data_IF_080263695513
#
_entry.id   IF_080263695513
#
_cell.length_a   1.000
_cell.length_b   1.000
_cell.length_c   1.000
_cell.angle_alpha   90.00
_cell.angle_beta   90.00
_cell.angle_gamma   90.00
#
_symmetry.space_group_name_H-M   'P 1'
#
loop_
_entity.id
_entity.type
_entity.pdbx_description
1 polymer ?
#
# COMPACT_ATOMS: atom_id res chain seq x y z
N UNK A 1 13.06 -17.70 -38.58
CA UNK A 1 12.39 -16.66 -38.77
C UNK A 1 13.02 -15.08 -38.76
N UNK A 2 12.21 -14.43 -39.35
CA UNK A 2 12.42 -12.91 -40.41
C UNK A 2 12.88 -12.52 -39.06
N UNK A 3 14.15 -11.82 -39.71
CA UNK A 3 15.02 -10.55 -38.73
C UNK A 3 14.42 -9.22 -38.80
N UNK A 4 13.45 -8.77 -39.88
CA UNK A 4 13.00 -6.89 -40.60
C UNK A 4 11.84 -7.82 -41.13
N UNK A 5 10.82 -6.27 -40.80
CA UNK A 5 9.89 -6.19 -41.08
C UNK A 5 9.49 -6.26 -42.92
N UNK A 6 9.46 -7.23 -43.26
CA UNK A 6 9.14 -7.60 -44.89
C UNK A 6 7.77 -5.85 -45.28
N UNK A 7 6.91 -5.34 -44.64
CA UNK A 7 6.14 -4.27 -44.93
C UNK A 7 7.36 -3.29 -45.17
N UNK A 8 7.58 -2.94 -44.56
CA UNK A 8 8.93 -1.91 -44.46
C UNK A 8 10.19 -2.02 -45.95
N UNK A 9 10.00 -3.16 -46.64
CA UNK A 9 11.32 -3.58 -47.56
C UNK A 9 10.55 -2.73 -49.20
N UNK A 10 10.93 -2.30 -49.42
CA UNK A 10 11.00 -1.21 -50.97
C UNK A 10 11.22 -1.91 -52.38
N UNK A 11 10.59 -2.43 -53.14
CA UNK A 11 10.54 -2.89 -54.48
C UNK A 11 11.84 -2.09 -55.26
N UNK A 12 13.13 -2.86 -55.28
CA UNK A 12 14.07 -2.68 -56.22
C UNK A 12 13.54 -1.74 -57.39
N UNK A 13 14.48 -0.46 -58.14
CA UNK A 13 14.37 -0.15 -59.34
C UNK A 13 15.07 -0.86 -60.16
N UNK A 14 14.21 -1.91 -60.74
CA UNK A 14 14.50 -3.08 -62.06
C UNK A 14 14.96 -2.32 -63.15
N UNK A 15 14.46 -0.96 -63.00
CA UNK A 15 14.58 -0.43 -65.07
C UNK A 15 16.29 0.28 -64.84
N UNK A 16 16.83 0.22 -63.48
CA UNK A 16 18.13 0.94 -63.51
C UNK A 16 18.89 -0.02 -64.11
N UNK A 17 20.29 0.21 -64.34
CA UNK A 17 20.93 -0.25 -65.45
C UNK A 17 21.77 -1.19 -64.69
N UNK A 18 21.65 -1.66 -63.99
CA UNK A 18 21.94 -2.37 -62.49
C UNK A 18 21.79 -3.44 -63.15
N UNK A 19 20.56 -3.90 -63.77
CA UNK A 19 19.89 -4.54 -64.00
C UNK A 19 19.48 -5.08 -65.26
N UNK A 20 20.44 -4.41 -66.49
CA UNK A 20 20.50 -4.81 -67.81
C UNK A 20 20.95 -6.07 -67.99
N UNK A 21 22.16 -6.60 -67.67
CA UNK A 21 22.35 -7.97 -68.10
C UNK A 21 21.31 -8.88 -67.68
N UNK A 22 20.38 -9.01 -66.46
CA UNK A 22 19.53 -9.76 -66.08
C UNK A 22 18.11 -9.54 -66.52
N UNK A 23 17.56 -8.20 -67.56
CA UNK A 23 16.63 -7.87 -68.17
C UNK A 23 16.83 -9.09 -69.53
N UNK A 24 18.34 -8.58 -70.05
CA UNK A 24 18.55 -9.25 -71.65
C UNK A 24 18.75 -10.36 -70.87
N UNK A 25 19.07 -11.41 -70.02
CA UNK A 25 19.03 -12.80 -70.17
C UNK A 25 17.35 -13.46 -69.61
N UNK A 26 16.84 -12.27 -69.33
CA UNK A 26 15.45 -12.74 -69.22
C UNK A 26 14.57 -12.67 -70.32
N UNK A 27 14.32 -11.56 -70.71
CA UNK A 27 13.55 -11.18 -72.15
C UNK A 27 14.56 -10.37 -72.86
N UNK A 28 15.48 -10.68 -73.61
CA UNK A 28 16.28 -10.20 -74.76
C UNK A 28 15.58 -9.37 -76.03
N UNK A 29 14.62 -9.38 -75.66
CA UNK A 29 14.03 -8.59 -77.07
C UNK A 29 12.64 -7.78 -76.45
N UNK A 30 12.39 -7.43 -75.43
CA UNK A 30 11.70 -6.74 -74.37
C UNK A 30 11.64 -6.38 -72.78
N UNK A 31 12.83 -5.77 -72.90
CA UNK A 31 12.73 -4.98 -71.37
C UNK A 31 11.39 -4.89 -70.55
N UNK A 32 11.02 -4.13 -70.88
CA UNK A 32 9.36 -4.01 -70.35
C UNK A 32 8.78 -5.01 -69.69
N UNK A 33 8.52 -6.13 -70.05
CA UNK A 33 8.37 -7.46 -69.56
C UNK A 33 9.05 -8.09 -68.92
N UNK A 34 10.54 -7.91 -69.38
CA UNK A 34 11.26 -8.57 -68.28
C UNK A 34 11.04 -7.68 -66.77
N UNK A 35 11.15 -6.16 -66.61
CA UNK A 35 11.10 -5.58 -65.94
C UNK A 35 9.76 -6.00 -64.92
N UNK A 36 8.47 -6.16 -65.65
CA UNK A 36 7.48 -6.92 -64.72
C UNK A 36 7.38 -7.99 -64.48
N UNK A 37 8.44 -9.13 -65.09
CA UNK A 37 8.03 -10.01 -64.43
C UNK A 37 9.21 -10.11 -63.20
N UNK A 38 10.66 -9.44 -63.43
CA UNK A 38 10.78 -9.23 -61.93
C UNK A 38 10.78 -8.48 -60.34
N UNK A 39 9.76 -7.43 -61.08
CA UNK A 39 8.56 -6.97 -59.86
C UNK A 39 7.33 -7.65 -59.73
N UNK A 40 7.11 -8.76 -60.33
CA UNK A 40 5.99 -10.10 -60.37
C UNK A 40 7.08 -10.74 -58.51
N UNK A 41 8.00 -11.53 -59.59
CA UNK A 41 8.33 -12.30 -58.11
C UNK A 41 9.10 -11.70 -57.01
N UNK A 42 9.50 -10.35 -57.12
CA UNK A 42 9.80 -9.83 -55.84
C UNK A 42 8.88 -9.26 -54.57
N UNK A 43 7.33 -9.30 -55.97
CA UNK A 43 6.01 -9.07 -55.20
C UNK A 43 5.50 -10.43 -54.53
N UNK A 44 5.30 -11.47 -55.23
CA UNK A 44 5.37 -12.72 -54.62
C UNK A 44 6.08 -12.96 -53.61
N UNK A 45 7.58 -12.90 -53.49
CA UNK A 45 8.14 -12.82 -52.48
C UNK A 45 7.83 -12.33 -50.85
N UNK A 46 7.64 -11.07 -51.90
CA UNK A 46 7.79 -10.43 -50.57
C UNK A 46 6.55 -10.32 -49.23
N UNK A 47 5.40 -10.66 -50.37
CA UNK A 47 4.24 -10.97 -49.65
C UNK A 47 4.14 -12.34 -48.61
N UNK A 48 4.91 -13.37 -48.91
CA UNK A 48 5.02 -14.68 -48.70
C UNK A 48 5.73 -14.33 -47.58
N UNK A 49 6.73 -13.48 -47.60
CA UNK A 49 7.55 -12.91 -46.40
C UNK A 49 6.61 -12.50 -45.42
N UNK A 50 5.86 -11.22 -45.45
CA UNK A 50 4.82 -10.86 -44.87
C UNK A 50 3.98 -11.89 -44.28
N UNK A 51 3.50 -13.07 -45.05
CA UNK A 51 2.44 -14.01 -44.55
C UNK A 51 3.32 -14.47 -43.28
N UNK A 52 4.44 -14.67 -43.16
CA UNK A 52 5.60 -15.24 -42.55
C UNK A 52 5.61 -14.56 -41.05
N UNK A 53 6.09 -12.99 -41.53
CA UNK A 53 6.08 -12.26 -40.21
C UNK A 53 4.73 -12.19 -39.82
N UNK A 54 3.68 -12.04 -39.93
CA UNK A 54 2.37 -12.06 -39.00
C UNK A 54 2.45 -13.50 -38.23
N UNK A 55 2.77 -14.52 -38.48
CA UNK A 55 2.12 -15.49 -38.45
C UNK A 55 3.52 -15.75 -36.92
N UNK A 56 4.70 -15.00 -36.82
CA UNK A 56 5.51 -15.05 -36.19
C UNK A 56 5.10 -13.83 -34.88
N UNK A 57 5.01 -12.51 -35.50
CA UNK A 57 4.05 -12.13 -34.91
C UNK A 57 3.35 -12.18 -33.29
N UNK A 58 2.28 -13.05 -34.38
CA UNK A 58 0.92 -13.57 -34.00
C UNK A 58 1.51 -14.47 -32.71
N UNK A 59 2.22 -16.05 -32.95
CA UNK A 59 2.79 -16.50 -32.09
C UNK A 59 3.90 -15.43 -31.47
N UNK A 60 4.39 -14.79 -31.42
CA UNK A 60 5.27 -14.04 -29.93
C UNK A 60 4.43 -13.81 -29.24
N UNK A 61 3.16 -12.67 -29.71
CA UNK A 61 2.20 -12.23 -28.94
C UNK A 61 1.44 -13.12 -28.08
N UNK A 62 0.96 -14.10 -28.44
CA UNK A 62 0.58 -15.77 -27.89
C UNK A 62 0.99 -16.10 -26.78
N UNK A 63 2.75 -16.52 -27.07
CA UNK A 63 3.59 -16.87 -25.73
C UNK A 63 3.89 -15.70 -24.47
N UNK A 64 3.84 -13.84 -25.15
CA UNK A 64 3.91 -13.56 -24.18
C UNK A 64 2.94 -13.67 -23.50
N UNK A 65 1.64 -13.42 -24.21
CA UNK A 65 0.26 -13.30 -23.06
C UNK A 65 0.19 -14.48 -22.22
N UNK A 66 0.65 -15.88 -22.82
CA UNK A 66 0.27 -16.89 -21.73
C UNK A 66 1.36 -17.02 -20.73
N UNK A 67 2.58 -16.08 -20.66
CA UNK A 67 3.26 -15.97 -19.36
C UNK A 67 3.16 -14.87 -18.85
N UNK A 68 2.47 -13.66 -19.25
CA UNK A 68 1.60 -13.07 -18.21
C UNK A 68 0.24 -13.76 -17.92
N UNK A 69 -0.22 -14.37 -18.59
CA UNK A 69 -1.56 -15.26 -17.82
C UNK A 69 -1.05 -15.40 -16.66
N UNK A 70 0.18 -16.60 -16.59
CA UNK A 70 0.88 -17.38 -15.90
C UNK A 70 1.21 -16.29 -14.52
N UNK A 71 1.70 -15.47 -14.84
CA UNK A 71 2.33 -14.62 -13.73
C UNK A 71 1.05 -14.33 -13.23
N UNK A 72 0.23 -13.51 -13.88
CA UNK A 72 -0.83 -13.07 -12.94
C UNK A 72 -1.78 -14.08 -12.48
N UNK A 73 -1.63 -15.14 -12.33
CA UNK A 73 -2.47 -16.16 -11.69
C UNK A 73 -1.55 -16.06 -10.57
N UNK A 74 -0.38 -16.56 -10.49
CA UNK A 74 0.08 -16.85 -9.19
C UNK A 74 0.44 -15.36 -8.65
N UNK A 75 0.23 -14.09 -8.94
CA UNK A 75 0.37 -13.65 -8.10
C UNK A 75 -1.28 -13.17 -7.47
N UNK A 76 -2.47 -13.81 -8.11
CA UNK A 76 -3.48 -13.45 -7.64
C UNK A 76 -3.42 -14.55 -6.21
N UNK A 77 -3.20 -16.09 -6.76
CA UNK A 77 -2.86 -17.19 -6.01
C UNK A 77 -2.12 -16.61 -4.65
N UNK A 78 -0.87 -16.08 -4.65
CA UNK A 78 -0.39 -15.45 -3.60
C UNK A 78 -1.13 -14.50 -2.57
N UNK A 79 -2.21 -13.57 -3.56
CA UNK A 79 -2.59 -12.85 -3.00
C UNK A 79 -3.88 -13.11 -1.58
N UNK A 80 -4.09 -13.99 -2.43
CA UNK A 80 -4.88 -14.37 -1.70
C UNK A 80 -4.41 -15.68 -0.42
N UNK A 81 -3.78 -16.39 -0.68
CA UNK A 81 -3.23 -16.78 0.05
C UNK A 81 -2.61 -15.93 1.69
N UNK A 82 -2.58 -14.71 1.00
CA UNK A 82 -1.69 -13.81 2.20
C UNK A 82 -2.81 -13.21 2.75
N UNK A 83 -4.07 -12.60 1.97
CA UNK A 83 -5.31 -12.35 2.46
C UNK A 83 -6.22 -13.19 3.58
N UNK A 84 -5.88 -14.71 2.91
CA UNK A 84 -7.02 -15.79 4.55
C UNK A 84 -6.00 -15.55 5.33
N UNK A 85 -4.48 -15.51 5.02
CA UNK A 85 -3.36 -15.52 6.42
C UNK A 85 -3.42 -14.75 7.36
N UNK A 86 -3.80 -13.44 6.82
CA UNK A 86 -4.19 -12.13 7.35
C UNK A 86 -5.63 -11.95 8.17
N UNK A 87 -6.55 -12.53 7.69
CA UNK A 87 -8.05 -12.79 8.14
C UNK A 87 -7.81 -14.21 9.55
N UNK A 88 -7.25 -15.11 9.23
CA UNK A 88 -6.90 -16.29 10.17
C UNK A 88 -5.86 -15.81 11.26
N UNK A 89 -4.94 -14.75 11.55
CA UNK A 89 -4.53 -13.64 11.90
C UNK A 89 -5.08 -12.79 12.58
N UNK A 90 -6.22 -12.55 12.24
CA UNK A 90 -7.31 -11.12 12.67
C UNK A 90 -8.46 -12.11 14.28
N UNK A 91 -8.36 -13.06 13.37
CA UNK A 91 -9.77 -14.39 14.20
C UNK A 91 -9.10 -14.28 15.29
N UNK A 92 -7.31 -15.24 15.07
CA UNK A 92 -6.53 -15.43 16.58
C UNK A 92 -6.48 -14.16 17.54
N UNK A 93 -6.38 -13.40 17.08
CA UNK A 93 -6.13 -12.30 17.75
C UNK A 93 -6.94 -11.88 18.55
N UNK A 94 -8.52 -11.98 18.12
CA UNK A 94 -9.97 -11.74 18.06
C UNK A 94 -10.04 -12.08 19.37
N UNK A 95 -10.02 -14.02 19.41
CA UNK A 95 -9.91 -14.84 20.58
C UNK A 95 -9.40 -14.72 21.89
N UNK A 96 -8.24 -13.92 21.54
CA UNK A 96 -7.23 -13.81 22.50
C UNK A 96 -7.22 -12.60 23.66
N UNK A 97 -8.21 -11.42 22.49
CA UNK A 97 -9.20 -10.48 23.72
C UNK A 97 -9.60 -10.65 24.67
N UNK A 98 -9.51 -9.83 26.13
CA UNK A 98 -9.95 -10.39 27.11
C UNK A 98 -11.74 -10.32 26.62
N UNK A 99 -13.01 -11.31 27.10
CA UNK A 99 -14.05 -10.61 27.09
C UNK A 99 -14.29 -9.82 28.08
N UNK A 100 -15.05 -8.74 27.56
CA UNK A 100 -15.44 -7.73 28.13
C UNK A 100 -16.49 -8.76 29.57
N UNK A 101 -16.40 -8.45 30.88
CA UNK A 101 -17.11 -8.83 31.84
C UNK A 101 -19.02 -8.25 31.33
N UNK A 102 -19.80 -9.58 32.19
CA UNK A 102 -20.96 -9.33 32.16
C UNK A 102 -21.54 -8.00 32.81
N UNK A 103 -21.67 -7.03 31.77
CA UNK A 103 -22.49 -5.64 31.69
C UNK A 103 -23.49 -6.13 32.30
N UNK A 104 -24.20 -5.60 33.75
CA UNK A 104 -25.35 -5.47 34.71
C UNK A 104 -25.66 -4.61 34.89
N UNK A 105 -26.80 -4.24 33.60
CA UNK A 105 -26.95 -2.75 32.98
C UNK A 105 -28.62 -2.63 34.13
N UNK A 106 -28.47 -3.19 35.38
CA UNK A 106 -29.44 -3.06 36.70
C UNK A 106 -28.20 -2.97 37.69
N UNK A 107 -27.01 -2.80 37.54
CA UNK A 107 -26.22 -2.16 38.25
C UNK A 107 -25.70 -0.48 38.62
N UNK A 108 -26.41 0.09 39.35
CA UNK A 108 -26.65 1.33 39.15
C UNK A 108 -24.77 1.70 39.08
N UNK A 109 -24.31 2.83 38.55
CA UNK A 109 -22.96 3.05 38.26
C UNK A 109 -22.61 3.51 39.98
N UNK A 110 -21.68 3.43 40.55
CA UNK A 110 -21.63 4.12 41.87
C UNK A 110 -21.85 5.14 41.42
N UNK A 111 -22.43 6.35 42.02
CA UNK A 111 -22.82 7.54 42.14
C UNK A 111 -21.89 8.13 42.76
N UNK A 112 -21.19 7.87 43.50
CA UNK A 112 -19.31 8.51 44.30
C UNK A 112 -18.74 7.73 43.44
N UNK A 113 -18.22 8.80 42.94
CA UNK A 113 -16.93 8.98 42.52
C UNK A 113 -16.37 9.61 43.78
N UNK A 114 -15.65 9.39 45.04
CA UNK A 114 -15.10 9.66 46.02
C UNK A 114 -13.86 10.44 45.01
N UNK A 115 -13.92 11.44 44.32
CA UNK A 115 -13.04 12.67 43.89
C UNK A 115 -12.75 13.62 44.98
N UNK A 116 -12.31 13.56 46.24
CA UNK A 116 -11.52 14.80 47.02
C UNK A 116 -10.77 14.80 46.60
N UNK A 117 -10.44 16.33 45.86
CA UNK A 117 -9.14 16.99 45.73
C UNK A 117 -9.19 17.81 47.15
N UNK A 118 -8.50 17.84 47.40
CA UNK A 118 -7.70 18.66 48.77
C UNK A 118 -8.38 20.57 48.63
N UNK A 119 -8.60 20.69 49.95
CA UNK A 119 -9.47 22.32 50.24
C UNK A 119 -8.84 23.24 49.49
N UNK A 120 -7.33 22.83 49.91
CA UNK A 120 -6.37 23.54 49.06
C UNK A 120 -6.91 24.47 47.39
N UNK A 121 -6.78 22.78 46.61
CA UNK A 121 -7.07 22.64 45.32
C UNK A 121 -8.55 23.04 44.75
N UNK A 122 -9.75 22.90 45.48
CA UNK A 122 -10.88 23.49 45.70
C UNK A 122 -11.04 24.93 45.45
N UNK A 123 -10.21 25.62 46.59
CA UNK A 123 -9.93 27.28 46.47
C UNK A 123 -9.22 28.18 45.15
N UNK A 124 -8.67 27.00 45.26
CA UNK A 124 -7.64 27.57 43.94
C UNK A 124 -8.74 28.16 42.39
N UNK A 125 -8.95 26.86 42.61
CA UNK A 125 -10.14 26.68 41.11
C UNK A 125 -11.71 27.48 41.42
N UNK A 126 -12.04 28.13 42.71
CA UNK A 126 -12.89 28.94 43.13
C UNK A 126 -12.30 30.34 42.67
N UNK A 127 -11.15 30.44 43.01
CA UNK A 127 -10.57 31.81 42.76
C UNK A 127 -10.24 31.88 41.19
N UNK A 128 -9.97 30.83 39.95
CA UNK A 128 -9.72 30.56 39.01
C UNK A 128 -8.43 30.90 38.50
N UNK A 129 -8.14 30.46 40.08
CA UNK A 129 -6.21 31.21 39.89
C UNK A 129 -5.40 29.38 39.74
N UNK A 130 -4.54 29.68 38.95
CA UNK A 130 -3.71 28.34 38.10
C UNK A 130 -3.36 27.44 39.12
N UNK A 131 -3.53 26.68 38.98
CA UNK A 131 -3.73 25.11 40.01
C UNK A 131 -2.35 23.76 39.43
N UNK A 132 -1.44 23.57 40.12
CA UNK A 132 -0.60 22.38 39.88
C UNK A 132 -1.50 21.26 39.19
N UNK A 133 -1.43 20.13 38.28
CA UNK A 133 -1.95 19.04 38.15
C UNK A 133 -1.91 17.77 38.72
N UNK A 134 -1.22 18.05 39.95
CA UNK A 134 -0.55 16.99 41.02
C UNK A 134 -1.70 16.54 41.54
N UNK A 135 -2.64 17.33 41.82
CA UNK A 135 -3.83 16.98 42.88
C UNK A 135 -5.22 16.38 42.54
N UNK A 136 -4.80 15.91 40.66
CA UNK A 136 -5.60 15.48 40.19
C UNK A 136 -5.18 14.09 39.53
N UNK A 137 -3.70 13.77 39.98
CA UNK A 137 -3.63 12.20 39.75
C UNK A 137 -4.31 11.22 40.64
N UNK A 138 -3.94 9.81 40.03
CA UNK A 138 -4.51 9.03 41.49
C UNK A 138 -3.92 9.49 42.62
N UNK A 139 -2.23 9.15 42.34
CA UNK A 139 -1.58 9.64 43.87
C UNK A 139 -2.31 11.15 44.73
N UNK A 140 -2.70 11.91 43.75
CA UNK A 140 -2.63 13.29 44.99
C UNK A 140 -4.40 12.61 45.30
N UNK A 141 -5.35 12.35 44.84
CA UNK A 141 -6.49 12.20 45.23
C UNK A 141 -6.45 11.44 45.97
N UNK A 142 -5.74 9.70 46.43
CA UNK A 142 -5.54 9.23 47.69
C UNK A 142 -5.23 9.92 48.68
N UNK A 143 -3.84 10.98 48.90
CA UNK A 143 -3.69 11.81 49.36
C UNK A 143 -4.42 12.75 50.36
N UNK A 144 -5.34 13.30 49.39
CA UNK A 144 -6.62 13.96 49.46
C UNK A 144 -7.53 13.28 50.37
N UNK A 145 -7.73 11.95 49.94
CA UNK A 145 -8.76 11.54 51.06
C UNK A 145 -8.54 11.03 52.82
N UNK A 146 -7.12 11.06 52.57
CA UNK A 146 -6.61 10.81 54.15
C UNK A 146 -6.29 11.75 54.60
N UNK A 147 -6.24 13.16 53.93
CA UNK A 147 -6.05 13.80 55.21
C UNK A 147 -7.65 14.53 55.34
N UNK A 148 -8.93 13.96 54.61
CA UNK A 148 -10.11 14.59 54.26
C UNK A 148 -10.64 13.09 56.05
N UNK A 149 -10.35 12.26 55.95
CA UNK A 149 -10.41 11.45 57.15
C UNK A 149 -9.76 11.70 58.52
N UNK A 150 -8.10 12.21 58.34
CA UNK A 150 -7.48 12.55 59.08
C UNK A 150 -8.19 13.76 60.08
N UNK A 151 -8.77 14.38 59.33
CA UNK A 151 -9.61 15.51 59.85
C UNK A 151 -10.92 15.66 60.76
N UNK A 152 -11.20 14.42 60.27
CA UNK A 152 -12.58 13.89 61.19
C UNK A 152 -12.53 13.68 62.68
N UNK A 153 -11.23 13.23 63.37
CA UNK A 153 -10.69 12.74 63.97
C UNK A 153 -10.15 13.47 65.28
N UNK A 154 -9.83 14.83 64.88
CA UNK A 154 -8.89 15.85 65.87
C UNK A 154 -9.68 17.20 66.03
N UNK A 155 -10.35 16.87 67.27
CA UNK A 155 -10.85 18.26 67.64
C UNK A 155 -9.61 18.87 68.49
N UNK A 156 -8.14 19.24 67.90
CA UNK A 156 -6.78 19.09 68.50
C UNK A 156 -6.40 20.33 67.53
N UNK A 157 -6.17 21.30 68.22
CA UNK A 157 -5.32 22.74 68.01
C UNK A 157 -3.78 22.43 67.26
N UNK A 158 -3.97 22.10 65.73
CA UNK A 158 -2.52 22.55 65.41
C UNK A 158 -1.65 23.66 65.65
N UNK A 159 -0.87 23.27 66.78
CA UNK A 159 0.03 24.23 66.68
C UNK A 159 1.68 24.11 65.39
N UNK A 160 1.38 25.41 65.30
CA UNK A 160 2.40 25.63 63.73
C UNK A 160 4.13 25.53 65.20
N UNK A 161 4.54 24.56 65.24
CA UNK A 161 5.75 24.63 65.76
C UNK A 161 7.04 25.16 64.39
N UNK A 162 7.23 26.46 63.97
CA UNK A 162 8.28 26.77 63.62
C UNK A 162 9.59 26.85 64.19
N UNK A 163 10.39 25.52 63.78
CA UNK A 163 11.79 25.64 64.08
C UNK A 163 12.13 26.15 62.87
N UNK A 164 12.71 27.74 62.81
CA UNK A 164 13.87 28.20 62.59
C UNK A 164 15.19 27.58 62.97
N UNK A 165 16.02 27.04 62.15
CA UNK A 165 17.74 26.62 62.57
C UNK A 165 18.17 26.87 61.29
N UNK A 166 19.35 27.38 61.51
CA UNK A 166 20.28 28.20 60.37
C UNK A 166 21.41 27.18 60.74
N UNK A 167 22.28 27.30 60.19
CA UNK A 167 23.94 26.89 60.35
C UNK A 167 24.17 25.86 60.43
N UNK A 168 25.06 24.69 59.64
CA UNK A 168 26.58 24.87 59.01
C UNK A 168 26.93 24.86 58.16
#
# INVERSE_FOLDING_TARGET
RLLFDPSLATCPDFASSIYDTVRACLNPDDNAAAIDILKESWTKSNDNNKAQWILQVEADRALVESEQAVRQQEAEKEAAAAAKAAEDQCLEAEKKKPQLGDFDINSAPSIYLEFCITVFTQKRLEKKEWCPLWPFTAAGLKEASNVLTSSAEDGGSISLHRSDDNQL
#
